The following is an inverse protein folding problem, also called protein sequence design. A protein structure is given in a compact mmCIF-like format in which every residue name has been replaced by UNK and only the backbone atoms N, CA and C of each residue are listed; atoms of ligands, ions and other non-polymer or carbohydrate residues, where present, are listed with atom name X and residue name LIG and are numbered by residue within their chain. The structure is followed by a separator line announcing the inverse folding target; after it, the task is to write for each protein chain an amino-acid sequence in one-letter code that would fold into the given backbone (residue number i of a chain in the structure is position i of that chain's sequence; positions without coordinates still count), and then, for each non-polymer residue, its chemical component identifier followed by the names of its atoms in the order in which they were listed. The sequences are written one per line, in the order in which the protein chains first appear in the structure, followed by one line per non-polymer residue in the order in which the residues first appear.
data_IF_923729422585
#
_entry.id   IF_923729422585
#
_cell.length_a   1.000
_cell.length_b   1.000
_cell.length_c   1.000
_cell.angle_alpha   90.00
_cell.angle_beta   90.00
_cell.angle_gamma   90.00
#
_symmetry.space_group_name_H-M   'P 1'
#
loop_
_entity.id
_entity.type
_entity.pdbx_description
1 polymer ?
#
# COMPACT_ATOMS: atom_id res chain seq x y z
N UNK A 1 -21.60 8.28 -32.12
CA UNK A 1 -21.41 7.37 -32.28
C UNK A 1 -19.97 7.19 -30.98
N UNK A 2 -20.23 6.45 -30.09
CA UNK A 2 -19.40 5.90 -29.03
C UNK A 2 -17.52 5.40 -29.43
N UNK A 3 -16.65 6.15 -29.60
CA UNK A 3 -15.45 5.51 -29.53
C UNK A 3 -14.74 4.85 -28.66
N UNK A 4 -14.13 4.01 -27.96
CA UNK A 4 -13.51 3.48 -26.93
C UNK A 4 -12.05 2.81 -27.49
N UNK A 5 -11.13 3.36 -26.61
CA UNK A 5 -9.72 2.82 -26.99
C UNK A 5 -9.33 2.02 -25.30
N UNK A 6 -9.26 0.39 -25.32
CA UNK A 6 -9.27 -0.37 -24.90
C UNK A 6 -7.38 -0.59 -24.67
N UNK A 7 -6.95 -0.02 -23.67
CA UNK A 7 -5.25 -0.32 -23.92
C UNK A 7 -5.10 -1.28 -23.00
N UNK A 8 -4.06 -2.65 -23.58
CA UNK A 8 -3.63 -4.10 -23.00
C UNK A 8 -1.88 -3.32 -22.55
N UNK A 9 -1.73 -3.02 -21.09
CA UNK A 9 -0.67 -2.25 -21.14
C UNK A 9 0.86 -3.59 -20.82
N UNK A 10 1.32 -3.98 -21.31
CA UNK A 10 2.69 -4.45 -21.58
C UNK A 10 4.07 -3.80 -21.08
N UNK A 11 4.81 -3.95 -20.38
CA UNK A 11 6.18 -3.74 -20.28
C UNK A 11 6.59 -2.68 -21.09
N UNK A 12 6.59 -3.37 -22.26
CA UNK A 12 7.35 -2.98 -24.06
C UNK A 12 6.63 -2.78 -24.91
N UNK A 13 5.35 -3.13 -25.10
CA UNK A 13 4.33 -3.27 -26.19
C UNK A 13 3.21 -3.30 -25.48
N UNK A 14 1.79 -2.00 -26.26
CA UNK A 14 0.99 -1.86 -25.73
C UNK A 14 -0.20 -2.38 -26.74
N UNK A 15 -1.24 -3.18 -26.70
CA UNK A 15 -1.95 -3.88 -27.82
C UNK A 15 -3.51 -2.97 -27.74
N UNK A 16 -3.58 -2.07 -28.37
CA UNK A 16 -4.60 -1.27 -28.10
C UNK A 16 -6.26 -1.92 -28.61
N UNK A 17 -7.30 -1.75 -28.19
CA UNK A 17 -8.53 -2.12 -29.52
C UNK A 17 -9.30 -1.18 -29.23
N UNK A 18 -9.44 -0.55 -30.11
CA UNK A 18 -10.44 1.07 -30.80
C UNK A 18 -11.97 0.24 -31.36
N UNK A 19 -12.69 0.21 -30.30
CA UNK A 19 -14.16 -0.02 -30.34
C UNK A 19 -15.26 0.94 -30.64
N UNK A 20 -16.06 0.33 -31.23
CA UNK A 20 -17.18 1.35 -31.53
C UNK A 20 -18.21 0.30 -30.68
N UNK A 21 -18.85 1.69 -29.88
CA UNK A 21 -20.17 0.70 -28.74
C UNK A 21 -21.25 0.28 -29.54
N UNK A 22 -21.90 1.04 -30.36
CA UNK A 22 -22.87 0.85 -31.12
C UNK A 22 -23.27 -0.27 -31.86
N UNK A 23 -21.84 -0.58 -32.89
CA UNK A 23 -21.88 -1.33 -34.33
C UNK A 23 -21.20 -2.67 -33.31
N UNK A 24 -20.33 -2.75 -32.54
CA UNK A 24 -19.23 -3.88 -31.90
C UNK A 24 -18.41 -3.71 -33.14
N UNK A 25 -17.95 -3.26 -33.99
CA UNK A 25 -16.94 -3.31 -34.71
C UNK A 25 -15.78 -2.79 -34.23
N UNK A 26 -14.63 -3.97 -33.98
CA UNK A 26 -13.18 -3.10 -33.64
C UNK A 26 -12.24 -3.44 -34.38
N UNK A 27 -11.03 -2.67 -33.90
CA UNK A 27 -9.72 -2.92 -34.35
C UNK A 27 -8.81 -2.98 -33.37
N UNK A 28 -7.58 -3.78 -34.27
CA UNK A 28 -6.21 -4.04 -33.10
C UNK A 28 -5.25 -3.46 -33.64
N UNK A 29 -4.30 -2.29 -32.50
CA UNK A 29 -2.80 -1.52 -33.17
C UNK A 29 -1.99 -2.24 -32.06
N UNK A 30 -0.53 -2.58 -31.93
CA UNK A 30 0.17 -2.66 -31.10
C UNK A 30 1.69 -1.38 -31.45
N UNK A 31 1.42 -1.04 -30.17
CA UNK A 31 2.72 0.19 -30.49
C UNK A 31 3.33 -0.01 -29.23
N UNK A 32 5.18 0.86 -29.51
CA UNK A 32 5.20 0.59 -27.90
C UNK A 32 4.73 1.58 -26.94
N UNK A 33 5.32 1.07 -25.90
CA UNK A 33 4.95 1.49 -24.48
C UNK A 33 5.70 2.24 -23.92
N UNK A 34 5.28 3.36 -24.62
CA UNK A 34 6.50 4.55 -24.80
C UNK A 34 4.84 6.31 -24.52
N UNK A 35 5.69 7.07 -24.07
CA UNK A 35 4.59 8.23 -23.49
C UNK A 35 4.45 8.93 -24.81
N UNK A 36 5.33 8.92 -26.11
CA UNK A 36 4.89 9.72 -27.15
C UNK A 36 3.96 8.72 -28.08
N UNK A 37 4.41 7.19 -28.08
CA UNK A 37 3.94 6.40 -28.98
C UNK A 37 2.44 6.33 -28.51
N UNK A 38 2.11 6.24 -26.96
CA UNK A 38 0.38 6.24 -26.41
C UNK A 38 -0.52 7.55 -27.06
N UNK A 39 0.41 8.78 -26.69
CA UNK A 39 -0.30 9.97 -26.97
C UNK A 39 0.01 10.00 -28.84
N UNK A 40 0.85 9.77 -29.65
CA UNK A 40 0.39 9.73 -31.30
C UNK A 40 -0.90 8.84 -31.43
N UNK A 41 -0.47 8.05 -30.82
CA UNK A 41 -1.89 6.61 -30.92
C UNK A 41 -3.38 6.54 -30.37
N UNK A 42 -3.62 7.78 -28.98
CA UNK A 42 -4.79 8.19 -28.84
C UNK A 42 -5.08 9.52 -29.34
N UNK A 43 -4.55 10.66 -29.99
CA UNK A 43 -4.47 11.68 -30.73
C UNK A 43 -4.70 11.16 -32.04
N UNK A 44 -4.68 10.36 -33.04
CA UNK A 44 -4.93 9.71 -33.91
C UNK A 44 -6.17 9.08 -33.88
N UNK A 45 -6.50 8.64 -33.11
CA UNK A 45 -7.76 7.80 -33.26
C UNK A 45 -8.77 8.42 -32.64
N UNK A 46 -8.41 9.49 -31.58
CA UNK A 46 -9.88 10.44 -31.08
C UNK A 46 -10.87 9.84 -29.97
N UNK A 47 -10.46 9.38 -29.24
CA UNK A 47 -11.44 8.19 -28.52
C UNK A 47 -12.19 9.29 -28.00
N UNK A 48 -13.59 8.59 -27.39
CA UNK A 48 -13.97 9.44 -26.33
C UNK A 48 -14.00 9.41 -24.99
N UNK A 49 -13.56 7.84 -24.85
CA UNK A 49 -13.03 7.26 -23.45
C UNK A 49 -11.86 6.25 -24.05
N UNK A 50 -10.91 6.54 -22.85
CA UNK A 50 -9.94 5.39 -22.76
C UNK A 50 -10.21 4.28 -22.00
N UNK A 51 -9.32 3.27 -21.58
CA UNK A 51 -9.72 1.96 -21.10
C UNK A 51 -8.85 1.67 -20.51
N UNK A 52 -7.93 1.46 -19.51
CA UNK A 52 -6.68 0.60 -18.88
C UNK A 52 -7.10 -0.41 -18.16
N UNK A 53 -6.16 -1.45 -18.05
CA UNK A 53 -6.23 -2.27 -16.67
C UNK A 53 -5.30 -1.59 -15.48
N UNK A 54 -5.80 -2.00 -14.12
CA UNK A 54 -4.77 -1.35 -13.23
C UNK A 54 -3.29 -2.14 -13.36
N UNK A 55 -2.59 -1.59 -13.49
CA UNK A 55 -1.05 -2.10 -13.12
C UNK A 55 -0.08 -1.26 -12.43
N UNK A 56 1.22 -1.13 -13.28
CA UNK A 56 2.17 -0.43 -11.94
C UNK A 56 2.45 0.42 -13.16
N UNK A 57 2.24 0.50 -14.60
CA UNK A 57 2.43 1.75 -15.08
C UNK A 57 1.03 2.61 -15.58
N UNK A 58 -0.33 1.86 -14.98
CA UNK A 58 -1.42 2.70 -15.16
C UNK A 58 -1.59 4.22 -14.43
N UNK A 59 -0.47 4.71 -13.59
CA UNK A 59 -0.62 6.03 -13.07
C UNK A 59 -0.20 6.76 -13.99
N UNK A 60 0.97 6.78 -14.81
CA UNK A 60 1.76 7.75 -16.01
C UNK A 60 0.07 7.46 -17.00
N UNK A 61 0.11 6.81 -17.68
CA UNK A 61 -0.63 6.33 -18.95
C UNK A 61 -1.88 7.20 -18.20
N UNK A 62 -2.84 7.14 -16.92
CA UNK A 62 -3.21 7.89 -16.27
C UNK A 62 -3.36 9.23 -16.87
N UNK A 63 -1.80 9.94 -16.13
CA UNK A 63 -1.97 11.43 -16.37
C UNK A 63 -1.98 11.81 -17.77
N UNK A 64 -1.28 11.13 -18.87
CA UNK A 64 -1.56 11.39 -19.81
C UNK A 64 -3.05 11.35 -21.13
N UNK A 65 -3.64 10.52 -20.72
CA UNK A 65 -5.13 10.33 -20.90
C UNK A 65 -5.42 11.95 -19.94
N UNK A 66 -5.37 12.09 -19.42
CA UNK A 66 -6.27 13.16 -18.52
C UNK A 66 -5.41 14.65 -19.08
N UNK A 67 -4.74 14.79 -19.50
CA UNK A 67 -3.79 15.44 -20.00
C UNK A 67 -4.67 16.14 -21.25
N UNK A 68 -4.94 15.14 -22.49
CA UNK A 68 -5.63 14.65 -23.29
C UNK A 68 -7.21 15.48 -23.38
N UNK A 69 -7.73 15.73 -22.13
CA UNK A 69 -8.65 15.78 -21.48
C UNK A 69 -9.71 14.63 -21.95
N UNK A 70 -9.77 13.49 -22.09
CA UNK A 70 -10.27 12.60 -22.35
C UNK A 70 -10.67 11.31 -21.45
N UNK A 71 -12.05 11.24 -21.70
CA UNK A 71 -12.49 10.21 -20.65
C UNK A 71 -11.36 8.66 -20.16
N UNK A 72 -11.29 8.64 -18.41
CA UNK A 72 -10.62 7.76 -18.40
C UNK A 72 -11.21 6.86 -17.42
N UNK A 73 -11.34 5.59 -17.68
CA UNK A 73 -11.58 4.30 -17.16
C UNK A 73 -10.65 3.21 -16.63
N UNK A 74 -10.13 2.82 -15.65
CA UNK A 74 -9.24 2.04 -14.96
C UNK A 74 -10.38 0.98 -14.52
N UNK A 75 -9.80 -0.30 -15.41
CA UNK A 75 -10.32 -1.73 -14.76
C UNK A 75 -9.59 -2.02 -13.49
N UNK A 76 -10.43 -2.67 -12.57
CA UNK A 76 -10.77 -3.74 -11.29
C UNK A 76 -9.98 -4.78 -11.90
N UNK A 77 -8.54 -5.37 -12.73
CA UNK A 77 -8.93 -6.89 -12.65
C UNK A 77 -8.88 -7.99 -11.63
N UNK A 78 -9.28 -7.55 -10.34
CA UNK A 78 -9.76 -8.53 -9.24
C UNK A 78 -11.30 -8.29 -9.04
N UNK A 79 -12.12 -8.09 -9.74
CA UNK A 79 -13.51 -7.82 -10.20
C UNK A 79 -13.94 -8.89 -10.60
N UNK A 80 -14.65 -9.56 -10.02
CA UNK A 80 -15.75 -11.37 -10.63
C UNK A 80 -15.89 -11.00 -12.17
N UNK A 81 -16.37 -10.09 -12.64
CA UNK A 81 -16.34 -9.96 -14.21
C UNK A 81 -15.50 -9.93 -15.02
N UNK A 82 -14.57 -9.66 -14.52
CA UNK A 82 -12.75 -9.30 -15.25
C UNK A 82 -12.34 -10.73 -14.97
N UNK A 83 -12.77 -11.68 -14.32
CA UNK A 83 -12.14 -13.12 -13.87
C UNK A 83 -12.70 -13.40 -15.41
N UNK A 84 -11.41 -14.62 -15.85
CA UNK A 84 -12.04 -15.67 -16.88
C UNK A 84 -11.97 -16.96 -16.51
N UNK A 85 -13.50 -17.15 -15.76
CA UNK A 85 -13.13 -18.48 -15.17
C UNK A 85 -13.37 -20.05 -16.12
N UNK A 86 -13.45 -19.36 -17.49
CA UNK A 86 -13.63 -20.46 -18.37
C UNK A 86 -13.21 -20.35 -19.74
N UNK A 87 -11.67 -19.79 -19.75
CA UNK A 87 -11.40 -19.36 -21.15
C UNK A 87 -9.77 -20.25 -20.72
N UNK A 88 -9.77 -20.75 -21.53
CA UNK A 88 -8.52 -21.71 -21.90
C UNK A 88 -7.10 -21.11 -22.58
N UNK A 89 -7.45 -19.69 -23.38
CA UNK A 89 -6.59 -19.17 -23.82
C UNK A 89 -6.84 -17.78 -23.50
N UNK A 90 -5.87 -17.26 -22.71
CA UNK A 90 -5.62 -15.64 -22.46
C UNK A 90 -4.76 -14.86 -23.95
N UNK A 91 -5.02 -14.12 -24.18
CA UNK A 91 -4.10 -13.12 -24.99
C UNK A 91 -4.56 -11.88 -24.94
N UNK A 92 -3.32 -11.11 -25.41
CA UNK A 92 -3.77 -9.29 -25.07
C UNK A 92 -5.01 -8.63 -25.55
N UNK A 93 -5.25 -9.63 -26.75
CA UNK A 93 -5.86 -9.30 -27.98
C UNK A 93 -7.63 -9.12 -27.09
N UNK A 94 -7.71 -10.00 -26.67
CA UNK A 94 -9.18 -10.86 -26.01
C UNK A 94 -9.07 -9.76 -24.85
N UNK A 95 -8.24 -9.42 -23.88
CA UNK A 95 -8.41 -8.59 -22.56
C UNK A 95 -8.47 -7.27 -23.36
N UNK A 96 -8.04 -6.63 -24.47
CA UNK A 96 -8.34 -5.55 -24.57
C UNK A 96 -9.60 -5.32 -24.95
N UNK A 97 -10.00 -6.43 -26.06
CA UNK A 97 -11.68 -6.24 -26.26
C UNK A 97 -12.42 -6.16 -25.40
N UNK A 98 -12.28 -7.36 -24.33
CA UNK A 98 -13.12 -7.51 -23.52
C UNK A 98 -13.49 -6.22 -22.45
N UNK A 99 -12.21 -5.48 -21.89
CA UNK A 99 -12.49 -4.56 -21.25
C UNK A 99 -13.41 -3.32 -22.06
N UNK A 100 -12.77 -2.95 -23.20
CA UNK A 100 -14.00 -2.40 -24.57
C UNK A 100 -15.11 -2.34 -24.60
N UNK A 101 -15.68 -3.82 -24.21
CA UNK A 101 -17.24 -4.01 -24.45
C UNK A 101 -17.69 -4.08 -22.85
N UNK A 102 -16.77 -4.35 -21.93
CA UNK A 102 -17.71 -3.88 -20.46
C UNK A 102 -17.75 -2.49 -19.89
N UNK A 103 -16.47 -2.01 -20.89
CA UNK A 103 -16.89 -0.46 -20.62
C UNK A 103 -18.09 0.20 -21.83
N UNK A 104 -18.21 -0.48 -22.49
CA UNK A 104 -19.20 -0.13 -23.76
C UNK A 104 -20.53 -0.33 -22.71
N UNK A 105 -20.95 -1.03 -22.12
CA UNK A 105 -22.01 -1.56 -21.47
C UNK A 105 -22.22 -1.03 -19.39
N UNK A 106 -21.17 0.19 -19.66
CA UNK A 106 -20.77 0.64 -17.92
C UNK A 106 -20.93 -1.17 -16.86
N UNK A 107 -20.19 -1.55 -17.32
CA UNK A 107 -20.15 -3.09 -16.44
C UNK A 107 -18.48 -2.90 -16.08
N UNK A 108 -18.31 -2.09 -16.03
CA UNK A 108 -16.76 -1.84 -15.35
C UNK A 108 -16.38 -1.36 -14.46
N UNK A 109 -15.97 -1.83 -13.01
CA UNK A 109 -15.52 -1.65 -11.77
C UNK A 109 -14.69 -0.42 -11.70
N UNK A 110 -14.63 0.42 -11.44
CA UNK A 110 -13.65 1.46 -11.75
C UNK A 110 -12.58 1.64 -10.95
N UNK A 111 -11.36 1.96 -11.11
CA UNK A 111 -10.37 1.88 -9.57
C UNK A 111 -9.83 3.68 -9.70
N UNK A 112 -9.91 4.00 -8.77
CA UNK A 112 -9.87 5.50 -8.58
C UNK A 112 -7.98 5.42 -8.46
N UNK A 113 -7.79 6.32 -9.39
CA UNK A 113 -6.48 6.38 -9.70
C UNK A 113 -5.65 7.74 -9.23
N UNK A 114 -5.23 7.95 -7.73
CA UNK A 114 -4.69 9.39 -7.54
C UNK A 114 -3.54 9.86 -8.50
N UNK A 115 -3.55 11.49 -8.13
CA UNK A 115 -2.82 12.78 -8.76
C UNK A 115 -1.55 11.93 -8.74
N UNK A 116 0.00 12.60 -9.38
CA UNK A 116 0.82 12.28 -9.54
C UNK A 116 1.24 12.05 -8.28
N UNK A 117 1.43 13.71 -7.56
CA UNK A 117 2.04 14.37 -5.98
C UNK A 117 0.84 13.29 -4.81
N UNK A 118 0.04 13.24 -4.95
CA UNK A 118 -0.82 11.48 -4.17
C UNK A 118 -0.04 10.36 -4.11
N UNK A 119 0.42 10.05 -5.28
CA UNK A 119 1.15 8.79 -5.70
C UNK A 119 2.61 9.02 -5.74
N UNK A 120 3.35 9.83 -5.85
CA UNK A 120 4.72 10.04 -5.40
C UNK A 120 4.86 9.59 -3.74
N UNK A 121 3.84 10.66 -3.06
CA UNK A 121 3.82 10.43 -1.45
C UNK A 121 3.86 9.40 -1.15
N UNK A 122 2.76 7.87 -1.47
CA UNK A 122 2.59 6.85 -1.29
C UNK A 122 3.60 5.93 -1.80
N UNK A 123 4.07 6.33 -2.96
CA UNK A 123 5.60 5.83 -2.75
C UNK A 123 6.78 5.70 -2.27
N UNK A 124 6.79 6.95 -1.69
CA UNK A 124 7.98 7.60 -0.70
C UNK A 124 7.78 6.83 0.45
N UNK A 125 6.47 6.40 0.84
CA UNK A 125 6.10 6.08 2.28
C UNK A 125 6.45 4.34 2.16
N UNK A 126 6.01 3.91 0.62
CA UNK A 126 6.31 2.77 0.60
C UNK A 126 8.03 2.15 0.21
N UNK A 127 8.42 3.31 -0.19
CA UNK A 127 10.14 3.23 0.18
C UNK A 127 10.61 3.08 1.26
N UNK A 128 10.50 4.18 2.17
CA UNK A 128 10.68 4.13 3.95
C UNK A 128 10.43 3.03 4.42
N UNK A 129 9.54 2.14 4.41
CA UNK A 129 9.19 1.42 4.77
C UNK A 129 10.03 0.04 4.04
N UNK A 130 10.66 -0.18 2.89
CA UNK A 130 11.79 -1.37 2.46
C UNK A 130 13.15 -0.89 2.82
N UNK A 131 13.14 0.21 3.61
CA UNK A 131 14.35 0.37 3.75
C UNK A 131 14.38 0.13 5.25
N UNK A 132 13.76 0.10 5.96
CA UNK A 132 13.25 -0.29 7.49
C UNK A 132 13.31 -2.07 7.38
N UNK A 133 12.89 -2.40 6.58
CA UNK A 133 12.86 -3.76 6.16
C UNK A 133 13.95 -3.95 6.04
N UNK A 134 14.56 -3.46 5.21
CA UNK A 134 16.03 -3.93 5.10
C UNK A 134 17.29 -3.51 6.39
N UNK A 135 16.99 -3.07 6.97
CA UNK A 135 17.69 -2.12 7.95
C UNK A 135 17.64 -3.78 8.99
N UNK A 136 16.33 -4.15 9.17
CA UNK A 136 15.97 -5.19 10.03
C UNK A 136 16.90 -6.46 9.38
N UNK A 137 16.20 -6.36 8.32
CA UNK A 137 17.68 -7.58 7.74
C UNK A 137 19.46 -7.44 7.95
N UNK A 138 19.64 -6.51 7.60
CA UNK A 138 20.85 -6.72 8.28
C UNK A 138 21.06 -6.93 9.38
N UNK A 139 20.73 -6.22 10.45
CA UNK A 139 20.41 -6.30 12.00
C UNK A 139 20.25 -8.13 12.05
N UNK A 140 19.46 -8.38 11.45
CA UNK A 140 19.18 -9.85 11.89
C UNK A 140 20.89 -10.48 11.11
N UNK A 141 20.86 -10.59 10.74
CA UNK A 141 22.42 -11.21 9.64
C UNK A 141 23.38 -10.82 10.50
N UNK A 142 23.94 -9.69 10.94
CA UNK A 142 25.25 -9.58 12.10
C UNK A 142 24.38 -10.27 13.42
N UNK A 143 23.07 -10.60 14.10
CA UNK A 143 22.90 -11.41 15.10
C UNK A 143 23.52 -12.43 14.85
N UNK A 144 23.16 -13.49 13.37
CA UNK A 144 23.10 -14.99 13.37
C UNK A 144 24.91 -15.18 13.22
N UNK A 145 25.29 -13.99 12.22
CA UNK A 145 26.82 -13.69 12.18
C UNK A 145 27.28 -13.88 13.26
N UNK A 146 27.45 -13.45 14.00
CA UNK A 146 27.67 -13.25 15.97
C UNK A 146 27.89 -14.34 16.51
N UNK A 147 26.67 -15.20 16.21
CA UNK A 147 26.22 -16.12 17.03
C UNK A 147 26.98 -17.23 16.79
N UNK A 148 27.47 -17.57 15.44
CA UNK A 148 27.98 -18.26 14.50
C UNK A 148 29.62 -18.66 15.50
N UNK A 149 30.11 -17.14 15.49
CA UNK A 149 31.34 -17.37 15.84
C UNK A 149 31.36 -17.29 17.55
N UNK A 150 30.58 -17.40 18.37
CA UNK A 150 30.24 -17.62 19.34
C UNK A 150 30.06 -16.33 20.16
N UNK A 151 29.86 -14.96 20.03
CA UNK A 151 29.65 -13.56 19.99
C UNK A 151 28.33 -13.64 20.57
N UNK A 152 28.14 -13.16 21.71
CA UNK A 152 26.81 -12.85 22.21
C UNK A 152 26.59 -11.18 21.78
N UNK A 153 25.48 -10.54 21.43
CA UNK A 153 24.91 -9.70 21.28
C UNK A 153 24.05 -9.55 22.31
N UNK A 154 23.69 -8.06 23.52
CA UNK A 154 22.79 -7.93 23.98
C UNK A 154 21.41 -7.94 23.64
N UNK A 155 20.61 -8.28 24.51
CA UNK A 155 19.05 -8.66 23.57
C UNK A 155 18.39 -7.08 23.15
N UNK A 156 17.68 -6.98 22.17
CA UNK A 156 16.62 -6.33 21.99
C UNK A 156 17.47 -4.62 21.26
N UNK A 157 17.47 -3.79 22.18
CA UNK A 157 17.76 -2.32 21.36
C UNK A 157 19.27 -1.85 21.82
N UNK A 158 19.56 -2.87 22.68
CA UNK A 158 20.97 -1.84 23.21
C UNK A 158 22.04 -2.48 22.65
N UNK A 159 22.37 -3.69 21.57
CA UNK A 159 23.31 -3.90 20.56
C UNK A 159 23.63 -2.55 19.65
N UNK A 160 22.05 -1.68 19.34
CA UNK A 160 22.17 -0.99 18.51
C UNK A 160 21.98 0.39 19.10
N UNK A 161 22.57 0.75 20.16
CA UNK A 161 22.62 2.05 20.48
C UNK A 161 24.08 2.46 20.20
N UNK A 162 24.47 3.82 20.73
CA UNK A 162 25.97 4.05 20.41
C UNK A 162 26.93 3.30 21.02
N UNK A 163 26.77 3.07 22.10
CA UNK A 163 27.71 1.93 22.70
C UNK A 163 27.79 1.17 22.31
N UNK A 164 26.77 -0.15 21.92
CA UNK A 164 26.68 -1.32 21.32
C UNK A 164 27.05 -1.13 20.02
N UNK A 165 27.34 -0.29 18.86
CA UNK A 165 27.39 0.31 17.93
C UNK A 165 28.96 0.12 18.08
N UNK A 166 29.51 0.88 18.98
CA UNK A 166 30.95 1.19 19.26
C UNK A 166 31.90 -0.21 19.43
N UNK A 167 30.67 -1.03 20.39
CA UNK A 167 31.72 -2.38 20.83
C UNK A 167 31.88 -3.19 19.43
N UNK A 168 30.71 -3.26 18.56
CA UNK A 168 30.84 -4.26 17.17
C UNK A 168 31.44 -3.17 16.17
N UNK A 169 32.07 -2.12 16.25
CA UNK A 169 33.00 -1.38 15.66
C UNK A 169 34.27 -1.80 16.00
N UNK A 170 34.11 -1.99 17.38
CA UNK A 170 35.90 -2.26 17.74
C UNK A 170 36.39 -4.05 17.12
N UNK A 171 35.54 -4.78 17.38
CA UNK A 171 35.49 -6.43 17.08
C UNK A 171 35.52 -6.57 15.15
N UNK A 172 35.09 -5.66 14.50
CA UNK A 172 35.25 -5.47 12.50
C UNK A 172 36.72 -5.27 12.26
N UNK A 173 37.42 -6.27 11.36
CA UNK A 173 38.21 -5.71 10.84
C UNK A 173 38.15 -5.19 9.58
N UNK A 174 38.75 -4.60 8.24
CA UNK A 174 39.20 -4.79 7.05
C UNK A 174 39.57 -6.44 6.42
N UNK A 175 38.73 -6.50 5.56
CA UNK A 175 39.45 -8.22 5.13
C UNK A 175 40.95 -7.48 4.49
N UNK A 176 41.45 -6.79 4.12
CA UNK A 176 42.78 -6.70 4.16
C UNK A 176 44.07 -6.70 5.01
N UNK A 177 43.27 -7.17 6.06
CA UNK A 177 44.00 -7.28 7.77
C UNK A 177 43.83 -7.97 8.16
N UNK A 178 42.88 -8.73 8.06
CA UNK A 178 42.09 -9.77 8.65
C UNK A 178 42.87 -11.08 8.55
N UNK A 179 42.88 -11.58 9.62
CA UNK A 179 43.23 -13.17 9.33
C UNK A 179 42.28 -14.43 8.51
N UNK A 180 42.80 -15.50 8.23
CA UNK A 180 42.27 -16.54 7.13
C UNK A 180 40.90 -16.97 8.24
N UNK A 181 41.21 -17.22 9.47
CA UNK A 181 40.44 -17.90 10.19
C UNK A 181 39.43 -16.86 10.76
N UNK A 182 39.58 -15.70 10.88
CA UNK A 182 38.64 -14.00 11.55
C UNK A 182 37.98 -13.87 10.50
N UNK A 183 37.50 -14.01 9.30
CA UNK A 183 37.22 -13.44 8.13
C UNK A 183 35.60 -12.93 8.14
N UNK A 184 35.19 -13.51 9.36
CA UNK A 184 33.93 -12.88 9.65
C UNK A 184 33.64 -11.69 10.34
N UNK A 185 35.00 -11.44 10.73
CA UNK A 185 35.00 -9.86 11.19
C UNK A 185 34.86 -9.00 10.12
N UNK A 186 35.77 -9.41 8.61
CA UNK A 186 35.44 -8.30 7.94
C UNK A 186 33.98 -8.19 7.25
N UNK A 187 33.69 -9.18 7.20
CA UNK A 187 32.16 -9.43 6.86
C UNK A 187 30.99 -8.79 7.75
N UNK A 188 31.13 -8.58 9.23
CA UNK A 188 30.86 -7.25 10.04
C UNK A 188 31.01 -6.13 9.50
N UNK A 189 31.92 -5.42 9.62
CA UNK A 189 32.43 -4.30 9.21
C UNK A 189 31.95 -4.14 7.87
N UNK A 190 31.52 -4.61 6.84
CA UNK A 190 30.43 -4.19 5.81
C UNK A 190 29.62 -4.23 6.05
N UNK A 191 28.60 -4.88 6.86
CA UNK A 191 27.24 -5.16 7.69
C UNK A 191 26.73 -3.91 8.03
N UNK A 192 27.87 -3.50 9.36
CA UNK A 192 27.98 -2.42 9.72
C UNK A 192 28.26 -1.19 8.97
N UNK A 193 28.93 -0.92 8.30
CA UNK A 193 28.71 0.07 7.29
C UNK A 193 27.47 0.33 6.45
N UNK A 194 26.98 -0.69 5.96
CA UNK A 194 25.52 -0.89 5.12
C UNK A 194 24.70 -0.64 6.55
N UNK A 195 24.63 -0.62 7.50
CA UNK A 195 23.65 -0.47 8.38
C UNK A 195 23.65 1.05 8.67
N UNK A 196 24.51 1.56 8.40
CA UNK A 196 24.96 2.79 8.97
C UNK A 196 24.02 3.70 7.67
N UNK A 197 24.83 3.70 6.56
CA UNK A 197 24.20 4.03 5.40
C UNK A 197 22.30 4.11 5.29
N UNK A 198 22.21 2.77 5.75
CA UNK A 198 20.96 2.56 5.38
C UNK A 198 20.43 3.55 6.91
N UNK A 199 20.86 3.87 7.77
CA UNK A 199 20.34 4.49 8.60
C UNK A 199 19.95 5.94 8.24
N UNK A 200 21.04 6.58 7.80
CA UNK A 200 21.04 7.54 6.78
C UNK A 200 19.92 8.18 6.15
N UNK A 201 19.56 7.21 4.96
CA UNK A 201 18.90 6.85 4.26
C UNK A 201 17.41 7.26 4.52
N UNK A 202 17.51 6.11 5.95
CA UNK A 202 15.69 6.76 6.55
C UNK A 202 15.50 7.86 6.92
N UNK A 203 16.60 8.40 7.88
CA UNK A 203 16.87 9.83 8.47
C UNK A 203 16.36 10.72 6.93
N UNK A 204 16.90 10.33 5.88
CA UNK A 204 16.88 11.62 4.88
C UNK A 204 15.29 11.53 3.72
N UNK A 205 14.59 10.42 4.08
CA UNK A 205 13.61 9.82 3.62
C UNK A 205 12.25 10.23 4.63
N UNK A 206 12.81 10.28 5.93
CA UNK A 206 11.74 10.44 7.15
C UNK A 206 11.71 12.33 6.89
N UNK A 207 12.58 12.62 7.01
CA UNK A 207 13.02 14.28 6.85
C UNK A 207 11.82 14.69 5.62
N UNK A 208 11.94 14.33 4.87
CA UNK A 208 11.06 14.52 3.17
C UNK A 208 9.85 14.20 3.90
N UNK A 209 9.03 13.52 4.35
CA UNK A 209 8.04 12.75 4.87
C UNK A 209 7.29 13.67 6.00
N UNK A 210 8.09 14.31 6.90
CA UNK A 210 7.65 15.11 7.99
C UNK A 210 7.44 16.35 7.21
N UNK A 211 8.40 16.93 6.13
CA UNK A 211 7.96 18.43 5.81
C UNK A 211 6.29 18.39 4.81
N UNK A 212 6.30 17.23 4.58
CA UNK A 212 4.95 16.75 3.29
C UNK A 212 3.68 16.28 5.00
N UNK A 213 3.90 15.28 5.48
CA UNK A 213 2.91 15.74 6.91
C UNK A 213 2.69 16.68 7.24
N UNK A 214 3.89 17.99 7.99
CA UNK A 214 3.67 19.01 8.17
C UNK A 214 2.77 19.93 7.60
N UNK A 215 2.85 19.50 6.04
CA UNK A 215 2.22 20.78 5.10
C UNK A 215 0.73 20.45 4.90
N UNK A 216 0.05 18.71 5.33
CA UNK A 216 -0.96 18.45 5.08
C UNK A 216 -1.97 19.06 6.44
N UNK A 217 -3.16 19.55 6.26
CA UNK A 217 -4.01 19.60 7.13
C UNK A 217 -4.67 18.38 7.79
N UNK A 218 -4.75 17.62 6.81
CA UNK A 218 -5.21 15.94 6.77
C UNK A 218 -4.84 15.36 7.63
N UNK A 219 -3.55 15.16 7.68
CA UNK A 219 -2.61 14.73 8.44
C UNK A 219 -2.35 14.99 9.64
N UNK A 220 -2.56 16.44 10.01
CA UNK A 220 -2.46 17.43 11.55
C UNK A 220 -3.39 16.94 12.06
N UNK A 221 -4.75 16.66 11.52
CA UNK A 221 -6.30 16.42 12.35
C UNK A 221 -6.15 14.91 12.49
N UNK A 222 -5.53 13.99 12.26
CA UNK A 222 -5.52 12.78 12.07
C UNK A 222 -4.72 12.13 13.51
N UNK A 223 -3.26 13.22 13.78
CA UNK A 223 -2.24 13.06 14.71
C UNK A 223 -2.62 13.59 16.27
N UNK A 224 -4.29 14.40 16.24
CA UNK A 224 -5.05 14.75 17.27
C UNK A 224 -5.74 13.28 18.02
N UNK A 225 -5.60 11.99 17.19
CA UNK A 225 -5.85 11.13 18.05
C UNK A 225 -4.70 10.45 18.98
N UNK A 226 -4.60 10.24 20.11
CA UNK A 226 -4.20 9.89 21.12
C UNK A 226 -3.19 7.94 20.34
N UNK A 227 -1.86 8.72 20.19
CA UNK A 227 -1.29 7.51 19.77
C UNK A 227 -1.04 7.24 17.88
N UNK A 228 -1.36 8.43 17.67
CA UNK A 228 -1.54 8.55 16.25
C UNK A 228 -0.16 9.24 15.74
N UNK A 229 1.14 8.83 15.27
CA UNK A 229 1.86 9.25 14.95
C UNK A 229 1.85 9.82 13.09
N UNK A 230 2.85 10.85 12.96
CA UNK A 230 3.06 11.26 11.57
C UNK A 230 2.76 9.59 10.42
N UNK A 231 3.68 9.00 10.37
CA UNK A 231 3.71 7.71 9.85
C UNK A 231 2.65 7.22 9.46
N UNK A 232 1.54 6.78 10.49
CA UNK A 232 0.39 6.27 10.21
C UNK A 232 -1.05 7.17 9.48
N UNK A 233 -1.10 8.52 10.21
CA UNK A 233 -1.56 9.73 9.82
C UNK A 233 -1.34 9.86 8.07
N UNK A 234 -0.05 9.92 7.56
CA UNK A 234 -0.01 10.02 6.09
C UNK A 234 -0.23 9.13 5.14
N UNK A 235 0.14 7.50 6.03
CA UNK A 235 -0.30 6.62 5.30
C UNK A 235 -1.90 6.22 5.10
N UNK A 236 -2.94 6.67 6.42
CA UNK A 236 -3.80 6.81 5.71
C UNK A 236 -4.70 7.89 4.95
N UNK A 237 -3.93 8.99 4.86
CA UNK A 237 -4.36 10.13 4.46
C UNK A 237 -4.24 10.00 2.67
N UNK A 238 -2.70 9.67 2.20
CA UNK A 238 -2.61 9.11 1.18
C UNK A 238 -3.02 8.01 0.84
N UNK A 239 -3.57 6.99 1.38
CA UNK A 239 -4.53 5.66 1.23
C UNK A 239 -5.76 6.34 0.54
N UNK A 240 -6.72 6.83 1.50
CA UNK A 240 -7.78 7.56 0.79
C UNK A 240 -8.20 7.90 -0.11
N UNK A 241 -6.66 9.60 -0.65
CA UNK A 241 -7.02 10.47 -0.99
C UNK A 241 -7.78 11.16 -0.95
N UNK A 242 -9.04 10.42 -1.98
CA UNK A 242 -10.58 11.28 -1.66
C UNK A 242 -11.53 10.39 -0.58
N UNK A 243 -12.19 11.41 0.04
CA UNK A 243 -12.50 10.41 1.29
C UNK A 243 -14.07 10.44 0.92
N UNK A 244 -14.55 10.95 -0.08
CA UNK A 244 -16.25 11.08 -0.41
C UNK A 244 -16.25 9.56 -1.53
N UNK A 245 -15.65 9.24 -1.96
CA UNK A 245 -15.13 8.00 -2.99
C UNK A 245 -15.68 6.53 -1.67
N UNK A 246 -15.97 7.17 -0.15
CA UNK A 246 -16.82 5.84 0.36
C UNK A 246 -18.16 6.61 1.03
N UNK A 247 -19.11 5.20 1.03
CA UNK A 247 -20.44 5.92 1.26
C UNK A 247 -20.45 5.30 2.71
N UNK A 248 -19.87 4.53 2.89
CA UNK A 248 -20.38 3.51 4.45
C UNK A 248 -18.77 3.24 4.81
N UNK A 249 -18.81 3.12 6.46
CA UNK A 249 -18.16 2.76 7.32
C UNK A 249 -17.61 1.07 6.87
N UNK A 250 -18.87 0.61 6.32
CA UNK A 250 -18.53 -1.05 5.61
C UNK A 250 -17.32 -1.28 4.53
N UNK A 251 -17.29 0.09 3.79
CA UNK A 251 -16.59 -0.02 2.55
C UNK A 251 -15.06 0.44 2.76
N UNK A 252 -15.16 1.11 3.58
CA UNK A 252 -13.77 1.63 4.27
C UNK A 252 -13.02 0.28 5.41
N UNK A 253 -13.50 -0.23 5.87
CA UNK A 253 -13.00 -1.48 6.28
C UNK A 253 -12.85 -2.79 5.27
N UNK A 254 -13.82 -2.67 4.19
CA UNK A 254 -13.63 -3.50 3.21
C UNK A 254 -12.36 -3.40 1.82
N UNK A 255 -12.17 -2.17 1.76
CA UNK A 255 -11.02 -1.52 1.13
C UNK A 255 -9.91 -1.80 1.45
N UNK A 256 -9.88 -1.53 3.18
CA UNK A 256 -8.59 -2.39 3.76
C UNK A 256 -8.94 -3.55 3.67
N UNK A 257 -8.89 -4.35 3.59
CA UNK A 257 -9.20 -6.13 3.82
C UNK A 257 -9.32 -6.24 5.66
N UNK A 258 -9.43 -5.37 6.19
CA UNK A 258 -9.91 -5.72 7.41
C UNK A 258 -11.34 -6.28 7.55
N UNK A 259 -12.11 -6.74 6.76
CA UNK A 259 -13.33 -7.24 7.33
C UNK A 259 -13.59 -9.02 7.45
N UNK A 260 -14.41 -9.55 8.24
CA UNK A 260 -13.90 -11.21 7.72
C UNK A 260 -14.33 -11.83 6.86
N UNK A 261 -13.40 -12.75 6.04
CA UNK A 261 -14.42 -13.58 5.12
C UNK A 261 -15.59 -13.76 5.67
N UNK A 262 -16.79 -13.85 5.19
CA UNK A 262 -18.29 -14.84 5.33
C UNK A 262 -17.59 -16.46 4.41
N UNK A 263 -18.28 -17.23 5.01
CA UNK A 263 -18.77 -18.28 4.64
C UNK A 263 -20.14 -18.98 4.85
N UNK A 264 -20.80 -18.83 4.29
CA UNK A 264 -22.59 -18.55 4.50
C UNK A 264 -22.75 -19.87 3.29
N UNK A 265 -22.88 -20.84 3.99
CA UNK A 265 -23.32 -22.31 3.39
C UNK A 265 -25.22 -22.97 4.13
N UNK A 266 -25.75 -22.50 3.56
CA UNK A 266 -27.48 -22.51 4.17
C UNK A 266 -27.60 -22.49 5.61
N UNK A 267 -27.91 -23.23 6.74
CA UNK A 267 -28.10 -22.58 8.07
C UNK A 267 -26.81 -22.39 8.89
N UNK A 268 -25.82 -21.92 8.13
CA UNK A 268 -24.67 -21.83 9.34
C UNK A 268 -23.83 -21.06 8.45
N UNK A 269 -24.25 -19.62 9.14
CA UNK A 269 -22.77 -18.22 9.22
C UNK A 269 -21.75 -18.75 10.03
N UNK A 270 -20.56 -18.72 9.51
CA UNK A 270 -18.91 -18.86 9.61
C UNK A 270 -18.19 -17.59 9.36
N UNK A 271 -17.59 -16.56 10.43
CA UNK A 271 -16.70 -15.87 9.96
C UNK A 271 -15.65 -16.33 9.86
N UNK A 272 -14.54 -16.11 8.96
CA UNK A 272 -13.02 -16.75 8.98
C UNK A 272 -12.27 -15.49 9.22
N UNK A 273 -11.12 -15.59 9.16
CA UNK A 273 -9.77 -14.95 9.24
C UNK A 273 -10.58 -13.79 7.86
N UNK A 274 -9.70 -12.11 8.45
CA UNK A 274 -9.98 -11.31 7.47
C UNK A 274 -9.93 -11.63 6.10
N UNK A 275 -10.55 -10.62 5.08
CA UNK A 275 -10.34 -10.88 4.27
C UNK A 275 -8.41 -10.72 3.24
N UNK A 276 -7.90 -9.66 3.61
CA UNK A 276 -6.71 -9.03 3.37
C UNK A 276 -6.14 -8.92 2.21
N UNK A 277 -7.22 -8.15 1.54
CA UNK A 277 -7.48 -7.04 0.22
C UNK A 277 -6.57 -5.75 0.49
N UNK A 278 -6.12 -4.91 -0.38
CA UNK A 278 -5.79 -3.78 -0.18
C UNK A 278 -4.74 -3.80 0.48
N UNK A 279 -4.08 -2.44 0.83
CA UNK A 279 -2.83 -2.05 1.14
C UNK A 279 -2.04 -2.73 2.61
N UNK A 280 -1.32 -3.82 2.21
CA UNK A 280 -0.70 -4.88 3.36
C UNK A 280 0.17 -3.94 4.29
N UNK A 281 0.61 -2.41 3.97
CA UNK A 281 1.78 -1.48 4.82
C UNK A 281 0.46 -0.80 5.86
N UNK A 282 -0.33 -0.01 5.04
CA UNK A 282 -1.30 0.56 5.85
C UNK A 282 -1.99 -0.25 7.05
N UNK A 283 -2.29 -1.84 7.22
CA UNK A 283 -2.84 -2.61 7.58
C UNK A 283 -1.98 -2.99 8.86
N UNK A 284 -0.72 -3.62 8.79
CA UNK A 284 0.44 -3.29 9.64
C UNK A 284 0.52 -2.40 10.11
N UNK A 285 0.83 -1.14 9.83
CA UNK A 285 0.72 -0.18 11.00
C UNK A 285 -0.19 0.05 11.68
N UNK A 286 -1.65 -0.11 11.41
CA UNK A 286 -2.76 -0.18 11.85
C UNK A 286 -3.06 -1.05 13.13
N UNK A 287 -2.79 -1.90 12.99
CA UNK A 287 -2.69 -2.98 13.92
C UNK A 287 -1.12 -2.94 15.32
N UNK A 288 0.17 -2.52 14.60
CA UNK A 288 0.69 -1.87 15.27
C UNK A 288 0.58 -0.51 16.37
N UNK A 289 0.09 0.27 15.44
CA UNK A 289 -0.77 1.61 16.46
C UNK A 289 -1.97 1.17 17.33
N UNK A 290 -2.88 0.54 17.00
CA UNK A 290 -3.57 -0.21 18.00
C UNK A 290 -3.41 -0.86 18.81
N UNK A 291 -1.98 -1.57 18.65
CA UNK A 291 -1.31 -2.27 20.62
C UNK A 291 -1.02 -1.19 20.81
N UNK A 292 -0.40 0.20 20.55
CA UNK A 292 0.44 1.01 21.12
C UNK A 292 -0.50 2.24 21.88
N UNK A 293 -1.66 2.56 20.79
CA UNK A 293 -3.27 3.29 21.48
C UNK A 293 -3.37 2.54 22.55
N UNK A 294 -3.58 0.57 23.09
CA UNK A 294 -3.90 0.84 24.41
C UNK A 294 -3.22 1.23 25.64
N UNK A 295 -2.07 2.16 25.63
CA UNK A 295 -1.06 2.58 26.34
C UNK A 295 -1.67 4.21 26.52
N UNK A 296 -2.06 4.56 25.90
CA UNK A 296 -2.49 6.07 25.84
C UNK A 296 -4.13 6.88 25.54
N UNK A 297 -4.94 5.78 24.80
CA UNK A 297 -5.80 6.07 24.29
C UNK A 297 -7.33 5.23 24.86
N UNK A 298 -7.58 5.91 26.39
CA UNK A 298 -9.00 5.47 26.96
C UNK A 298 -10.06 4.29 25.68
N UNK A 299 -10.49 5.21 24.46
CA UNK A 299 -11.44 4.42 23.81
C UNK A 299 -10.48 3.34 23.10
N UNK A 300 -9.25 3.40 22.90
CA UNK A 300 -9.08 1.90 22.04
C UNK A 300 -8.67 1.10 23.57
N UNK A 301 -8.54 1.25 24.50
CA UNK A 301 -8.14 0.10 25.66
C UNK A 301 -10.02 -0.53 26.20
N UNK A 302 -10.94 0.36 26.42
CA UNK A 302 -12.27 0.04 26.70
C UNK A 302 -12.70 -0.42 25.34
N UNK A 303 -12.32 -0.09 23.96
CA UNK A 303 -13.09 -0.95 22.85
C UNK A 303 -12.85 -2.06 22.76
N UNK A 304 -10.75 -2.82 23.12
CA UNK A 304 -10.44 -3.91 23.29
C UNK A 304 -10.72 -5.23 24.28
N UNK A 305 -10.90 -3.81 25.53
CA UNK A 305 -11.99 -4.70 26.78
C UNK A 305 -12.94 -6.07 26.15
N UNK A 306 -13.55 -4.40 25.75
CA UNK A 306 -15.32 -5.12 25.65
C UNK A 306 -15.11 -6.10 24.31
N UNK A 307 -14.36 -6.14 23.50
CA UNK A 307 -14.34 -7.39 22.47
C UNK A 307 -13.53 -8.54 23.06
N UNK A 308 -12.75 -8.29 23.68
CA UNK A 308 -11.96 -9.39 24.29
C UNK A 308 -12.54 -9.89 25.45
N UNK A 309 -13.04 -9.70 25.67
CA UNK A 309 -13.99 -10.15 26.81
C UNK A 309 -12.70 -10.71 27.97
N UNK A 310 -11.22 -10.00 28.42
CA UNK A 310 -10.70 -10.40 29.03
C UNK A 310 -9.83 -11.97 28.59
N UNK A 311 -10.26 -12.53 27.47
CA UNK A 311 -9.58 -13.71 27.14
C UNK A 311 -8.47 -13.42 26.56
N UNK A 312 -7.18 -14.10 26.68
CA UNK A 312 -6.34 -14.63 26.19
C UNK A 312 -6.45 -14.91 24.76
N UNK A 313 -6.96 -15.65 24.45
CA UNK A 313 -7.41 -16.28 22.82
C UNK A 313 -8.32 -15.45 22.01
N UNK A 314 -8.64 -13.91 22.49
CA UNK A 314 -9.36 -13.13 21.49
C UNK A 314 -8.60 -11.74 21.00
N UNK A 315 -7.41 -12.05 22.25
CA UNK A 315 -6.61 -10.28 22.06
C UNK A 315 -6.28 -10.52 20.73
N UNK A 316 -5.85 -11.16 19.54
CA UNK A 316 -5.25 -10.92 18.31
C UNK A 316 -6.76 -10.45 17.89
N UNK A 317 -8.11 -10.75 17.68
CA UNK A 317 -9.09 -10.59 17.03
C UNK A 317 -9.59 -9.66 17.45
N UNK A 318 -9.56 -8.63 18.53
CA UNK A 318 -9.95 -7.65 19.34
C UNK A 318 -9.17 -6.63 19.12
N UNK A 319 -7.52 -6.70 18.74
CA UNK A 319 -6.88 -5.68 18.13
C UNK A 319 -6.92 -5.54 16.90
N UNK A 320 -7.27 -6.77 15.90
CA UNK A 320 -7.54 -6.26 14.53
C UNK A 320 -8.64 -5.97 14.39
N UNK A 321 -10.02 -5.75 15.51
CA UNK A 321 -10.94 -4.83 15.56
C UNK A 321 -10.73 -3.50 15.82
N UNK A 322 -9.94 -3.19 17.24
CA UNK A 322 -9.47 -1.83 16.97
C UNK A 322 -9.15 -0.97 16.12
N UNK A 323 -7.91 -1.93 15.23
CA UNK A 323 -7.36 -1.19 13.99
C UNK A 323 -8.46 -0.56 12.81
N UNK A 324 -9.60 -1.32 12.63
CA UNK A 324 -10.49 -1.55 11.42
C UNK A 324 -11.76 0.28 12.49
N UNK A 325 -12.01 -0.43 13.50
CA UNK A 325 -12.52 0.93 14.25
C UNK A 325 -11.58 1.93 14.05
N UNK A 326 -10.82 2.15 14.33
CA UNK A 326 -9.57 3.23 13.97
C UNK A 326 -9.39 3.85 12.87
N UNK A 327 -9.30 2.77 11.94
CA UNK A 327 -9.73 3.54 10.07
C UNK A 327 -10.90 4.17 10.28
N UNK A 328 -12.26 3.22 10.41
CA UNK A 328 -13.44 4.01 10.23
C UNK A 328 -13.79 5.42 10.86
N UNK A 329 -12.82 6.19 12.15
CA UNK A 329 -13.08 7.17 12.70
C UNK A 329 -11.92 8.03 12.10
N UNK A 330 -10.86 7.42 11.47
CA UNK A 330 -9.99 8.24 10.94
C UNK A 330 -10.69 8.87 9.65
N UNK A 331 -11.16 7.97 8.98
CA UNK A 331 -12.11 8.11 7.51
C UNK A 331 -13.66 9.33 8.37
N UNK A 332 -14.27 9.04 9.44
CA UNK A 332 -15.49 10.02 9.75
C UNK A 332 -14.28 11.43 9.97
N UNK A 333 -13.72 11.68 10.67
CA UNK A 333 -12.86 12.70 10.97
C UNK A 333 -12.20 13.40 9.82
N UNK A 334 -12.11 12.73 8.87
CA UNK A 334 -11.63 13.23 7.19
C UNK A 334 -12.81 14.03 7.04
N UNK A 335 -13.62 13.26 6.93
CA UNK A 335 -14.83 13.71 5.99
C UNK A 335 -16.07 14.65 6.75
N UNK A 336 -15.52 14.79 8.01
CA UNK A 336 -16.37 16.13 8.41
C UNK A 336 -15.86 16.71 9.07
N UNK A 337 -14.17 17.19 8.83
CA UNK A 337 -12.84 18.06 9.46
C UNK A 337 -13.05 18.79 10.90
N UNK A 338 -13.50 16.99 11.32
CA UNK A 338 -13.41 16.88 13.36
C UNK A 338 -12.58 16.21 13.88
N UNK A 339 -11.93 17.55 14.26
CA UNK A 339 -10.62 16.64 15.45
C UNK A 339 -11.23 15.49 16.22
N UNK A 340 -10.01 14.59 16.67
CA UNK A 340 -10.57 13.15 17.99
C UNK A 340 -11.17 13.91 19.19
N UNK A 341 -12.47 13.24 18.93
CA UNK A 341 -12.96 13.42 20.40
C UNK A 341 -13.60 11.87 20.67
N UNK A 342 -12.90 11.11 21.87
CA UNK A 342 -13.40 10.17 22.44
C UNK A 342 -14.82 10.24 23.14
N UNK A 343 -15.27 11.28 23.44
CA UNK A 343 -16.71 10.74 23.95
C UNK A 343 -17.84 10.94 22.73
N UNK A 344 -17.99 11.31 21.81
CA UNK A 344 -18.76 11.56 21.18
C UNK A 344 -18.86 9.86 19.96
N UNK A 345 -18.54 8.80 20.36
CA UNK A 345 -18.40 7.73 19.82
C UNK A 345 -19.16 6.79 20.02
N UNK A 346 -20.19 7.00 20.68
CA UNK A 346 -21.10 6.10 21.18
C UNK A 346 -22.76 5.47 20.29
N UNK A 347 -22.09 5.79 18.74
CA UNK A 347 -22.65 5.23 17.73
C UNK A 347 -21.80 4.39 17.07
#
# INVERSE_FOLDING_TARGET
MMRILALDLGKYKTVACEYEAESGRHRFATVLTTPKALHDLIVDREPQRVVIEICSIAGWVSDLVRSLGIELQVANTSDERWQWRKVKQKNDRRDALKAAQLSAVNQLCPVHVPELTMRQWRALIAYRYKLVQRRTKVKNHIRDLLLREGQLLPRGRAAWTQAGMATLAAIAQPFTTVDSDQLWRGELGIELAQLTQMQLQIQEVEAKLDELAAADARVQLLRTIPGVGPRLAEAIVTMFDDVTRFTTAGQVGAYLGMVPKQFDSGERERSGRITRHGNRLVRSLLVEIAWASLRHNPWARQTFQRISGGKKSRRKIAIVAVGRKLLVRCWGMLRHQTPWDWQTSGA
#
